data_IF_791249159457
#
_entry.id   IF_791249159457
#
_cell.length_a   1.000
_cell.length_b   1.000
_cell.length_c   1.000
_cell.angle_alpha   90.00
_cell.angle_beta   90.00
_cell.angle_gamma   90.00
#
_symmetry.space_group_name_H-M   'P 1'
#
loop_
_entity.id
_entity.type
_entity.pdbx_description
1 polymer ?
#
# COMPACT_ATOMS: atom_id res chain seq x y z
N UNK A 1 -5.02 35.38 28.89
CA UNK A 1 -6.38 35.39 27.76
C UNK A 1 -6.09 35.24 26.44
N UNK A 2 -4.98 33.86 25.77
CA UNK A 2 -4.86 33.66 24.51
C UNK A 2 -5.58 33.32 23.82
N UNK A 3 -5.53 34.30 22.34
CA UNK A 3 -5.74 34.02 21.17
C UNK A 3 -5.46 32.99 20.66
N UNK A 4 -5.93 31.58 20.61
CA UNK A 4 -4.91 30.85 19.28
C UNK A 4 -5.57 31.00 17.89
N UNK A 5 -4.49 31.51 17.22
CA UNK A 5 -4.50 31.36 15.81
C UNK A 5 -4.56 29.65 15.43
N UNK A 6 -5.85 29.53 14.87
CA UNK A 6 -6.15 28.36 14.32
C UNK A 6 -6.06 28.67 12.95
N UNK A 7 -5.00 28.47 12.37
CA UNK A 7 -4.10 27.35 11.23
C UNK A 7 -5.71 26.41 10.69
N UNK A 8 -6.62 26.89 9.88
CA UNK A 8 -6.82 26.15 8.76
C UNK A 8 -6.60 25.54 7.70
N UNK A 9 -5.29 24.60 7.92
CA UNK A 9 -4.78 23.73 6.84
C UNK A 9 -5.85 22.72 6.45
N UNK A 10 -6.63 22.97 5.81
CA UNK A 10 -8.15 22.14 4.71
C UNK A 10 -6.88 21.03 4.55
N UNK A 11 -6.52 20.08 4.97
CA UNK A 11 -5.77 19.15 3.83
C UNK A 11 -7.17 18.63 2.50
N UNK A 12 -7.08 19.40 1.52
CA UNK A 12 -7.88 18.69 0.43
C UNK A 12 -7.19 17.34 -0.35
N UNK A 13 -7.71 16.85 0.17
CA UNK A 13 -6.90 15.25 -0.53
C UNK A 13 -7.76 15.08 -1.70
N UNK A 14 -7.11 14.93 -3.21
CA UNK A 14 -8.04 14.37 -4.11
C UNK A 14 -7.30 13.08 -4.54
N UNK A 15 -7.95 12.17 -5.50
CA UNK A 15 -7.38 11.48 -5.89
C UNK A 15 -6.66 11.98 -7.56
N UNK A 16 -6.26 11.62 -8.03
CA UNK A 16 -5.45 12.53 -9.52
C UNK A 16 -4.50 11.20 -10.01
N UNK A 17 -5.11 11.11 -11.13
CA UNK A 17 -3.65 10.17 -11.77
C UNK A 17 -2.45 10.40 -11.80
N UNK A 18 -1.58 9.17 -11.25
CA UNK A 18 -0.29 8.96 -11.18
C UNK A 18 0.68 9.71 -12.05
N UNK A 19 0.27 9.39 -13.61
CA UNK A 19 0.97 10.19 -14.55
C UNK A 19 0.86 11.86 -14.73
N UNK A 20 -0.50 12.13 -14.26
CA UNK A 20 -0.52 13.94 -14.04
C UNK A 20 0.45 13.91 -12.91
N UNK A 21 0.43 13.76 -12.33
CA UNK A 21 1.58 13.82 -11.03
C UNK A 21 3.19 14.08 -11.47
N UNK A 22 3.36 12.77 -12.17
CA UNK A 22 4.75 12.71 -12.78
C UNK A 22 4.95 13.83 -13.72
N UNK A 23 3.96 14.04 -14.57
CA UNK A 23 4.12 15.46 -15.51
C UNK A 23 4.66 16.81 -15.10
N UNK A 24 3.85 16.42 -13.52
CA UNK A 24 3.89 18.20 -13.20
C UNK A 24 5.09 18.25 -12.27
N UNK A 25 5.45 17.15 -11.84
CA UNK A 25 6.80 17.12 -10.99
C UNK A 25 8.27 17.12 -12.15
N UNK A 26 8.20 16.14 -13.45
CA UNK A 26 9.13 16.41 -14.40
C UNK A 26 9.28 17.86 -14.90
N UNK A 27 7.82 18.32 -15.08
CA UNK A 27 7.81 19.81 -15.99
C UNK A 27 8.66 21.17 -14.33
N UNK A 28 8.18 20.65 -13.22
CA UNK A 28 8.56 21.64 -12.46
C UNK A 28 10.31 21.20 -12.46
N UNK A 29 10.40 20.29 -12.39
CA UNK A 29 11.97 19.81 -12.47
C UNK A 29 12.87 20.42 -13.49
N UNK A 30 12.44 20.52 -14.56
CA UNK A 30 12.91 21.03 -16.15
C UNK A 30 12.89 22.55 -15.98
N UNK A 31 12.00 23.54 -15.19
CA UNK A 31 11.67 24.72 -15.25
C UNK A 31 12.75 25.34 -13.82
N UNK A 32 13.22 24.96 -13.03
CA UNK A 32 13.51 24.92 -11.74
C UNK A 32 15.42 24.62 -11.54
N UNK A 33 15.00 23.59 -12.74
CA UNK A 33 16.81 22.58 -12.61
C UNK A 33 17.11 22.64 -10.92
N UNK A 34 16.06 21.32 -10.34
CA UNK A 34 16.31 21.12 -9.10
C UNK A 34 15.51 19.79 -9.19
N UNK A 35 15.97 18.65 -8.44
CA UNK A 35 15.41 17.65 -7.85
C UNK A 35 14.43 18.02 -6.78
N UNK A 36 13.02 17.11 -6.98
CA UNK A 36 11.81 17.49 -6.88
C UNK A 36 11.22 16.14 -5.58
N UNK A 37 10.94 16.17 -4.61
CA UNK A 37 10.95 14.84 -3.73
C UNK A 37 9.25 15.18 -3.32
N UNK A 38 8.52 14.32 -3.50
CA UNK A 38 6.97 14.06 -3.29
C UNK A 38 6.71 13.26 -2.33
N UNK A 39 5.71 13.41 -1.47
CA UNK A 39 5.22 12.61 -0.84
C UNK A 39 4.06 12.80 -0.33
N UNK A 40 3.50 11.22 -1.07
CA UNK A 40 2.39 11.38 -1.49
C UNK A 40 1.68 9.86 -0.26
N UNK A 41 0.01 10.14 0.30
CA UNK A 41 -0.08 9.37 1.04
C UNK A 41 -1.58 8.58 0.53
N UNK A 42 -2.17 7.46 1.08
CA UNK A 42 -3.50 6.90 0.78
C UNK A 42 -3.81 6.56 -0.63
N UNK A 43 -2.74 6.48 -1.47
CA UNK A 43 -2.63 5.85 -3.37
C UNK A 43 -3.15 4.65 -3.20
N UNK A 44 -3.45 3.82 -2.10
CA UNK A 44 -3.77 2.43 -1.90
C UNK A 44 -4.86 2.15 -1.28
N UNK A 45 -5.78 1.46 -1.35
CA UNK A 45 -6.76 0.62 -0.35
C UNK A 45 -5.90 -0.65 0.36
N UNK A 46 -6.12 -0.81 1.53
CA UNK A 46 -5.34 -1.87 2.16
C UNK A 46 -6.65 -2.59 2.99
N UNK A 47 -7.52 -3.79 2.48
CA UNK A 47 -8.43 -4.47 4.11
C UNK A 47 -7.28 -5.18 4.18
N UNK A 48 -7.57 -5.27 5.86
CA UNK A 48 -6.77 -6.00 6.90
C UNK A 48 -7.44 -6.48 7.70
N UNK A 49 -7.05 -7.94 8.64
CA UNK A 49 -7.88 -7.71 9.72
C UNK A 49 -7.82 -6.65 11.12
N UNK A 50 -8.92 -6.09 11.56
CA UNK A 50 -8.60 -5.29 12.75
C UNK A 50 -7.71 -5.69 13.65
N UNK A 51 -8.06 -6.92 13.69
CA UNK A 51 -7.59 -7.39 15.18
C UNK A 51 -6.67 -8.78 14.91
N UNK A 52 -5.80 -9.12 16.46
CA UNK A 52 -5.05 -9.77 16.47
C UNK A 52 -5.68 -11.40 15.76
N UNK A 53 -5.20 -11.54 15.02
CA UNK A 53 -5.39 -13.19 14.65
C UNK A 53 -5.36 -13.94 14.95
N UNK A 54 -6.16 -15.40 15.12
CA UNK A 54 -6.12 -16.73 15.70
C UNK A 54 -5.27 -17.64 15.59
N UNK A 55 -4.31 -17.84 16.46
CA UNK A 55 -3.54 -19.11 15.88
C UNK A 55 -4.09 -20.28 15.01
N UNK A 56 -3.70 -20.44 14.35
CA UNK A 56 -4.35 -21.63 13.03
C UNK A 56 -5.37 -21.31 12.30
N UNK A 57 -5.71 -19.97 12.31
CA UNK A 57 -6.76 -19.28 11.57
C UNK A 57 -6.04 -18.69 9.88
N UNK A 58 -7.16 -18.50 8.59
CA UNK A 58 -6.55 -18.49 7.72
C UNK A 58 -6.92 -16.56 6.81
N UNK A 59 -5.95 -15.76 7.84
CA UNK A 59 -6.34 -14.06 7.83
C UNK A 59 -6.02 -13.82 6.32
N UNK A 60 -6.85 -13.34 5.52
CA UNK A 60 -6.85 -12.48 4.42
C UNK A 60 -6.23 -10.61 4.52
N UNK A 61 -5.79 -10.68 4.02
CA UNK A 61 -5.21 -9.01 3.35
C UNK A 61 -5.39 -8.87 2.02
N UNK A 62 -5.73 -7.75 1.65
CA UNK A 62 -5.79 -7.63 -0.15
C UNK A 62 -5.83 -6.13 -0.28
N UNK A 63 -4.59 -5.41 -1.14
CA UNK A 63 -4.52 -4.34 -1.60
C UNK A 63 -5.38 -4.11 -3.11
N UNK A 64 -6.32 -2.59 -3.25
CA UNK A 64 -6.39 -2.53 -4.53
C UNK A 64 -6.21 -1.07 -4.80
N UNK A 65 -5.73 -0.54 -6.08
CA UNK A 65 -5.08 0.49 -6.80
C UNK A 65 -6.26 0.59 -8.09
N UNK A 66 -6.10 1.76 -7.78
CA UNK A 66 -6.99 2.27 -9.42
C UNK A 66 -6.40 2.12 -10.37
N UNK A 67 -5.12 2.39 -10.96
CA UNK A 67 -4.29 2.20 -11.73
C UNK A 67 -3.72 1.15 -11.81
N UNK A 68 -3.46 0.88 -13.20
CA UNK A 68 -2.84 -0.47 -13.94
C UNK A 68 -1.18 0.03 -13.26
N UNK A 69 -0.34 -1.17 -12.91
CA UNK A 69 0.83 -1.34 -11.84
C UNK A 69 1.50 -2.50 -12.93
N UNK A 70 2.64 -2.54 -12.96
CA UNK A 70 3.67 -3.54 -13.61
C UNK A 70 3.55 -4.98 -12.65
N UNK A 71 3.73 -4.41 -11.24
CA UNK A 71 3.29 -6.03 -10.81
C UNK A 71 3.39 -5.27 -9.42
N UNK A 72 2.95 -6.32 -8.49
CA UNK A 72 2.15 -6.12 -7.17
C UNK A 72 2.39 -7.41 -5.94
N UNK A 73 2.98 -6.78 -4.98
CA UNK A 73 3.55 -7.88 -3.96
C UNK A 73 3.56 -7.71 -2.60
N UNK A 74 3.58 -8.45 -1.79
CA UNK A 74 3.38 -8.23 -0.51
C UNK A 74 5.10 -8.58 0.23
N UNK A 75 5.59 -7.80 1.10
CA UNK A 75 7.06 -7.79 2.11
C UNK A 75 6.04 -8.42 3.66
N UNK A 76 6.77 -9.14 3.99
CA UNK A 76 6.66 -9.56 5.33
C UNK A 76 8.18 -9.11 6.20
N UNK A 77 7.93 -8.23 7.37
CA UNK A 77 8.84 -7.91 7.92
C UNK A 77 8.82 -8.32 9.60
N UNK A 78 9.43 -9.35 10.17
CA UNK A 78 9.40 -9.79 11.12
C UNK A 78 10.49 -9.11 11.91
N UNK A 79 10.86 -9.42 13.27
CA UNK A 79 12.25 -8.79 14.19
C UNK A 79 13.34 -9.16 13.61
N UNK A 80 13.81 -10.40 12.84
CA UNK A 80 14.88 -11.08 12.19
C UNK A 80 15.31 -10.94 10.96
N UNK A 81 13.95 -10.72 9.99
CA UNK A 81 14.34 -10.67 8.41
C UNK A 81 13.12 -9.94 7.65
N UNK A 82 13.39 -9.12 6.79
CA UNK A 82 12.28 -8.73 5.42
C UNK A 82 12.40 -9.77 4.61
N UNK A 83 11.34 -10.13 4.15
CA UNK A 83 11.28 -10.90 2.72
C UNK A 83 10.01 -10.86 2.19
N UNK A 84 10.10 -11.15 0.63
CA UNK A 84 8.95 -11.02 -0.18
C UNK A 84 7.79 -12.60 -0.09
N UNK A 85 6.91 -12.28 0.15
CA UNK A 85 5.83 -13.56 0.15
C UNK A 85 5.98 -13.81 -1.30
N UNK A 86 5.69 -14.75 -1.24
CA UNK A 86 5.21 -16.41 -2.44
C UNK A 86 4.54 -17.37 -2.21
N UNK A 87 3.73 -17.76 -3.38
CA UNK A 87 2.52 -19.11 -3.03
C UNK A 87 3.38 -19.99 -2.63
N UNK A 88 2.90 -20.55 -1.41
CA UNK A 88 3.80 -21.90 -1.06
C UNK A 88 2.37 -22.60 -0.32
N UNK A 89 2.98 -23.58 0.81
CA UNK A 89 1.90 -23.86 1.62
C UNK A 89 1.26 -23.08 2.45
N UNK A 90 1.56 -22.46 3.10
CA UNK A 90 0.96 -21.23 3.97
C UNK A 90 0.36 -19.96 3.24
N UNK A 91 1.10 -19.35 2.39
CA UNK A 91 1.09 -18.11 1.43
C UNK A 91 0.51 -18.62 0.43
N UNK A 92 -1.07 -18.11 0.34
CA UNK A 92 -1.86 -18.27 -0.93
C UNK A 92 -1.93 -16.62 -1.50
N UNK A 93 -1.15 -16.36 -3.01
CA UNK A 93 -1.42 -15.26 -3.57
C UNK A 93 -2.41 -14.93 -4.61
N UNK A 94 -3.49 -13.77 -4.63
CA UNK A 94 -4.55 -13.79 -5.46
C UNK A 94 -4.25 -12.63 -6.26
N UNK A 95 -3.80 -12.79 -7.51
CA UNK A 95 -4.27 -11.65 -8.31
C UNK A 95 -5.59 -11.23 -8.89
N UNK A 96 -6.39 -12.07 -8.73
CA UNK A 96 -7.68 -12.27 -10.06
C UNK A 96 -8.73 -11.49 -9.51
N UNK A 97 -7.81 -10.23 -8.57
CA UNK A 97 -8.78 -9.76 -7.94
C UNK A 97 -8.80 -7.96 -8.76
N UNK A 98 -8.67 -7.49 -9.83
CA UNK A 98 -8.37 -6.75 -10.16
C UNK A 98 -10.16 -6.15 -10.79
N UNK A 99 -10.53 -5.22 -10.82
CA UNK A 99 -11.95 -4.83 -11.01
C UNK A 99 -12.06 -3.36 -12.28
N UNK A 100 -12.85 -3.06 -12.85
CA UNK A 100 -12.58 -1.91 -14.10
C UNK A 100 -12.36 -0.74 -12.40
N UNK A 101 -12.42 -0.66 -11.78
CA UNK A 101 -12.29 0.63 -10.56
C UNK A 101 -10.89 0.23 -10.33
N UNK A 102 -10.70 -0.70 -10.17
CA UNK A 102 -9.25 -1.14 -9.45
C UNK A 102 -8.66 -2.10 -10.58
N UNK A 103 -7.54 -1.00 -11.16
CA UNK A 103 -7.07 -1.85 -12.11
C UNK A 103 -5.75 -2.82 -11.90
N UNK A 104 -5.38 -2.63 -10.53
CA UNK A 104 -4.15 -3.27 -10.06
C UNK A 104 -5.00 -3.81 -8.28
N UNK A 105 -5.15 -5.11 -8.00
CA UNK A 105 -4.78 -5.99 -7.21
C UNK A 105 -3.70 -7.02 -6.30
N UNK A 106 -3.28 -7.34 -5.04
CA UNK A 106 -3.12 -7.87 -5.12
C UNK A 106 -3.61 -8.23 -3.47
N UNK A 107 -4.30 -9.78 -3.44
CA UNK A 107 -4.68 -10.46 -2.23
C UNK A 107 -3.73 -11.58 -1.74
N UNK A 108 -3.44 -11.70 -0.39
CA UNK A 108 -2.64 -12.94 0.13
C UNK A 108 -3.98 -13.52 1.31
N UNK A 109 -3.92 -14.40 1.28
CA UNK A 109 -4.44 -15.72 2.62
C UNK A 109 -3.18 -16.66 2.68
N UNK A 110 -3.25 -16.01 4.39
CA UNK A 110 -1.98 -17.08 4.73
C UNK A 110 -3.07 -18.01 5.46
N UNK A 111 -2.84 -19.54 5.46
CA UNK A 111 -3.32 -20.71 5.72
C UNK A 111 -2.53 -21.08 6.85
N UNK A 112 -3.55 -21.45 7.86
CA UNK A 112 -3.07 -21.76 9.58
C UNK A 112 -2.47 -21.09 10.04
N UNK A 113 -2.18 -20.23 9.76
CA UNK A 113 -1.29 -19.52 10.84
C UNK A 113 -0.64 -19.73 11.61
N UNK A 114 0.59 -19.63 12.35
CA UNK A 114 1.34 -20.00 13.37
C UNK A 114 1.82 -18.42 13.92
N UNK A 115 2.84 -18.03 15.07
CA UNK A 115 3.27 -16.91 15.64
C UNK A 115 4.27 -17.03 15.08
N UNK A 116 5.07 -17.47 13.57
CA UNK A 116 6.13 -17.57 12.73
C UNK A 116 5.79 -16.72 11.65
N UNK A 117 4.52 -15.87 11.60
CA UNK A 117 4.04 -15.21 10.56
C UNK A 117 3.41 -14.19 11.31
N UNK A 118 3.52 -14.08 12.49
CA UNK A 118 3.70 -12.23 12.80
C UNK A 118 4.37 -11.24 12.43
N UNK A 119 4.37 -10.45 12.17
CA UNK A 119 5.06 -9.24 11.59
C UNK A 119 4.18 -8.26 10.75
N UNK A 120 4.98 -7.11 10.49
CA UNK A 120 4.50 -5.95 9.73
C UNK A 120 4.30 -6.14 8.07
N UNK A 121 3.32 -6.29 7.63
CA UNK A 121 2.84 -6.74 6.29
C UNK A 121 3.01 -5.47 5.48
N UNK A 122 3.94 -5.35 4.48
CA UNK A 122 3.91 -3.89 3.47
C UNK A 122 3.58 -4.51 2.16
N UNK A 123 3.09 -3.39 1.53
CA UNK A 123 2.76 -3.64 -0.27
C UNK A 123 3.94 -3.14 -0.81
N UNK A 124 4.08 -3.93 -1.75
CA UNK A 124 5.50 -3.22 -3.13
C UNK A 124 3.96 -3.46 -4.05
N UNK A 125 4.28 -2.21 -4.98
CA UNK A 125 4.27 -2.20 -6.26
C UNK A 125 4.79 -1.24 -7.32
N UNK A 126 5.58 -1.75 -8.01
CA UNK A 126 6.31 -1.52 -9.13
C UNK A 126 5.14 -1.19 -10.60
#
# INVERSE_FOLDING_TARGET
>A
MATAHGSLCSAVSVKFNTSTLQSIVTNLESALKAVLWVDVVGMVTIESPSNTVKYESDPVLKCTFEEASGSSGWNMTTQYQRFELNTGTVVKLNYDCATQEYKSCVGVTLQKVTGLWSGEYKLKLN
#
